data_IF_968109408917
#
_entry.id   IF_968109408917
#
_cell.length_a   1.000
_cell.length_b   1.000
_cell.length_c   1.000
_cell.angle_alpha   90.00
_cell.angle_beta   90.00
_cell.angle_gamma   90.00
#
_symmetry.space_group_name_H-M   'P 1'
#
loop_
_entity.id
_entity.type
_entity.pdbx_description
1 polymer ?
#
# COMPACT_ATOMS: atom_id res chain seq x y z
N UNK A 1 2.13 -8.66 -15.11
CA UNK A 1 2.94 -8.02 -14.16
C UNK A 1 1.68 -7.45 -12.60
N UNK A 2 2.54 -8.39 -12.27
CA UNK A 2 1.37 -8.30 -10.28
C UNK A 2 1.87 -7.34 -10.03
N UNK A 3 0.56 -6.42 -10.00
CA UNK A 3 1.22 -5.41 -8.80
C UNK A 3 0.83 -5.56 -7.04
N UNK A 4 2.03 -4.96 -6.54
CA UNK A 4 1.63 -4.93 -5.06
C UNK A 4 1.68 -3.80 -4.35
N UNK A 5 0.51 -3.81 -3.39
CA UNK A 5 0.38 -2.61 -3.06
C UNK A 5 0.30 -2.68 -1.53
N UNK A 6 1.73 -2.26 -0.62
CA UNK A 6 1.28 -2.00 0.49
C UNK A 6 0.63 -1.30 1.42
N UNK A 7 0.23 -2.06 1.99
CA UNK A 7 -0.66 -1.22 3.51
C UNK A 7 -0.22 -1.74 5.15
N UNK A 8 -0.22 -0.57 5.70
CA UNK A 8 0.19 -0.76 7.13
C UNK A 8 -0.94 -1.65 8.12
N UNK A 9 -0.43 -2.80 8.40
CA UNK A 9 -1.05 -3.46 9.04
C UNK A 9 -2.07 -3.25 9.86
N UNK A 10 -2.94 -2.83 9.70
CA UNK A 10 -4.31 -1.69 10.68
C UNK A 10 -6.09 -1.71 9.77
N UNK A 11 -6.65 -2.50 10.46
CA UNK A 11 -8.10 -2.29 10.06
C UNK A 11 -8.55 -0.70 10.46
N UNK A 12 -8.71 -0.10 9.61
CA UNK A 12 -9.03 1.64 9.29
C UNK A 12 -10.44 1.70 8.32
N UNK A 13 -10.73 2.78 8.65
CA UNK A 13 -11.96 3.37 7.57
C UNK A 13 -11.15 3.74 6.67
N UNK A 14 -9.97 4.06 6.54
CA UNK A 14 -8.80 4.66 5.49
C UNK A 14 -8.85 3.08 4.19
N UNK A 15 -8.20 1.93 4.72
CA UNK A 15 -7.82 0.85 4.35
C UNK A 15 -8.90 -0.24 4.11
N UNK A 16 -9.80 0.19 4.77
CA UNK A 16 -10.80 -1.34 5.03
C UNK A 16 -11.32 -1.71 3.21
N UNK A 17 -11.64 -0.38 2.77
CA UNK A 17 -12.64 -0.78 1.33
C UNK A 17 -11.33 -1.51 0.50
N UNK A 18 -9.96 -1.38 0.35
CA UNK A 18 -9.11 -1.47 -0.30
C UNK A 18 -8.87 -3.16 0.08
N UNK A 19 -8.73 -3.34 1.45
CA UNK A 19 -8.32 -4.69 1.98
C UNK A 19 -9.43 -5.76 1.89
N UNK A 20 -10.68 -5.18 1.64
CA UNK A 20 -11.96 -5.67 1.76
C UNK A 20 -12.17 -6.34 -0.06
N UNK A 21 -11.62 -5.34 -0.55
CA UNK A 21 -11.74 -5.68 -2.25
C UNK A 21 -10.52 -6.55 -2.84
N UNK A 22 -9.18 -6.57 -1.76
CA UNK A 22 -8.83 -7.56 -2.46
C UNK A 22 -8.75 -8.85 -2.30
N UNK A 23 -9.79 -9.12 -0.70
CA UNK A 23 -10.12 -10.35 -0.06
C UNK A 23 -11.38 -10.88 -0.87
N UNK A 24 -11.98 -10.74 -1.59
CA UNK A 24 -13.31 -10.53 -1.72
C UNK A 24 -12.80 -10.53 -3.71
N UNK A 25 -11.69 -10.73 -3.54
CA UNK A 25 -11.50 -10.62 -5.13
C UNK A 25 -11.86 -10.08 -6.30
N UNK A 26 -12.01 -8.30 -5.89
CA UNK A 26 -12.57 -7.62 -7.09
C UNK A 26 -11.78 -7.01 -7.58
N UNK A 27 -10.27 -6.96 -7.33
CA UNK A 27 -9.02 -6.46 -8.25
C UNK A 27 -8.89 -7.53 -9.50
N UNK A 28 -9.26 -9.33 -9.27
CA UNK A 28 -9.46 -10.02 -10.12
C UNK A 28 -10.51 -10.30 -10.64
N UNK A 29 -11.63 -9.62 -10.75
CA UNK A 29 -12.55 -9.77 -11.32
C UNK A 29 -12.86 -8.55 -12.13
N UNK A 30 -12.50 -7.30 -11.86
CA UNK A 30 -11.57 -6.27 -12.91
C UNK A 30 -10.72 -6.47 -13.72
N UNK A 31 -9.92 -7.60 -13.92
CA UNK A 31 -8.66 -8.03 -14.47
C UNK A 31 -7.62 -7.55 -14.33
N UNK A 32 -7.34 -6.80 -13.04
CA UNK A 32 -5.95 -6.29 -12.68
C UNK A 32 -5.65 -7.65 -11.37
N UNK A 33 -4.30 -7.38 -11.71
CA UNK A 33 -3.90 -8.76 -11.03
C UNK A 33 -3.22 -7.75 -9.79
N UNK A 34 -3.52 -7.72 -9.07
CA UNK A 34 -2.90 -7.21 -7.38
C UNK A 34 -3.59 -7.89 -6.18
N UNK A 35 -2.13 -7.61 -5.48
CA UNK A 35 -2.09 -8.15 -4.16
C UNK A 35 -2.38 -6.74 -3.14
N UNK A 36 -2.71 -6.85 -2.05
CA UNK A 36 -2.20 -6.02 -0.90
C UNK A 36 -1.48 -6.99 0.32
N UNK A 37 -0.27 -6.39 0.31
CA UNK A 37 0.50 -7.00 1.31
C UNK A 37 0.50 -6.24 2.53
N UNK A 38 0.30 -6.76 3.95
CA UNK A 38 0.62 -5.67 4.98
C UNK A 38 1.78 -5.61 5.81
N UNK A 39 2.39 -4.51 6.00
CA UNK A 39 3.20 -4.34 6.60
C UNK A 39 3.23 -3.84 8.01
N UNK A 40 3.90 -4.20 8.77
CA UNK A 40 4.36 -3.78 10.38
C UNK A 40 4.32 -2.26 10.50
N UNK A 41 3.66 -1.99 11.45
CA UNK A 41 3.74 -0.45 11.44
C UNK A 41 3.61 0.78 10.51
N UNK A 42 4.19 2.02 10.61
CA UNK A 42 3.95 2.44 9.15
C UNK A 42 5.11 2.33 8.19
N UNK A 43 5.28 0.78 7.77
CA UNK A 43 6.90 0.62 6.82
C UNK A 43 6.08 0.45 5.09
N UNK A 44 4.70 1.21 5.11
CA UNK A 44 4.38 0.60 3.86
C UNK A 44 4.65 1.68 2.85
N UNK A 45 5.48 3.29 3.37
CA UNK A 45 6.07 4.13 2.39
C UNK A 45 7.60 3.75 2.67
N UNK A 46 8.41 2.87 3.30
CA UNK A 46 9.32 2.37 3.24
C UNK A 46 9.96 0.99 2.33
N UNK A 47 8.78 0.01 1.86
CA UNK A 47 8.15 -0.58 1.18
C UNK A 47 8.57 -0.03 -0.15
N UNK A 48 7.69 1.33 -0.61
CA UNK A 48 7.20 1.39 -1.70
C UNK A 48 8.44 2.30 -2.06
N UNK A 49 9.20 2.91 -1.22
CA UNK A 49 11.23 2.94 -1.29
C UNK A 49 11.59 2.30 -2.10
N UNK A 50 11.89 1.27 -1.44
CA UNK A 50 13.07 0.05 -1.54
C UNK A 50 12.47 -0.56 -2.79
N UNK A 51 11.37 -0.41 -3.17
CA UNK A 51 11.05 -1.47 -4.52
C UNK A 51 9.94 -2.70 -4.28
N UNK A 52 10.24 -2.75 -3.04
CA UNK A 52 9.28 -3.86 -2.25
C UNK A 52 7.91 -4.15 -2.73
N UNK A 53 7.61 -2.44 -2.83
CA UNK A 53 6.04 -2.36 -3.53
C UNK A 53 5.56 -1.73 -4.48
N UNK A 54 4.79 -1.88 -5.49
CA UNK A 54 4.76 -0.88 -6.35
C UNK A 54 3.56 0.38 -5.96
N UNK A 55 2.79 0.15 -5.35
CA UNK A 55 1.85 1.25 -4.55
C UNK A 55 1.93 1.39 -3.51
N UNK A 56 1.85 2.19 -2.59
CA UNK A 56 0.77 2.35 -0.76
C UNK A 56 -0.54 2.89 -0.80
N UNK A 57 -1.18 2.04 0.54
CA UNK A 57 -2.26 2.83 0.98
C UNK A 57 -2.22 2.89 2.04
N UNK A 58 -2.62 3.95 2.55
CA UNK A 58 -2.39 4.12 4.27
C UNK A 58 -1.62 3.97 4.95
N UNK A 59 -0.64 5.24 4.40
CA UNK A 59 0.79 5.33 5.15
C UNK A 59 0.42 6.42 5.88
N UNK A 60 1.91 7.22 6.58
CA UNK A 60 1.96 8.24 7.31
C UNK A 60 2.14 9.24 6.39
N UNK A 61 1.68 10.51 6.38
CA UNK A 61 1.45 11.34 5.54
C UNK A 61 3.03 12.09 6.05
N UNK A 62 3.48 11.81 7.27
CA UNK A 62 5.06 12.37 7.76
C UNK A 62 6.09 11.60 7.21
N UNK A 63 5.55 10.28 6.89
CA UNK A 63 6.61 9.19 6.26
C UNK A 63 7.17 9.26 5.11
N UNK A 64 6.55 10.48 3.81
CA UNK A 64 6.91 10.44 2.83
C UNK A 64 7.51 11.66 2.52
N UNK A 65 7.67 12.08 3.60
CA UNK A 65 8.74 13.63 4.17
C UNK A 65 10.15 12.88 4.27
N UNK A 66 10.06 11.65 5.11
CA UNK A 66 11.23 11.18 5.60
C UNK A 66 11.77 10.19 4.87
N UNK A 67 10.89 9.85 4.34
CA UNK A 67 11.66 8.62 3.09
C UNK A 67 11.99 8.14 2.22
N UNK A 68 11.51 9.89 1.63
CA UNK A 68 11.62 10.47 0.35
C UNK A 68 12.65 12.08 0.36
N UNK A 69 13.89 11.78 0.57
CA UNK A 69 14.56 12.88 1.14
C UNK A 69 14.56 14.49 -0.09
N UNK A 70 14.59 13.88 -1.27
CA UNK A 70 14.68 14.39 -2.09
C UNK A 70 13.08 14.67 -3.32
N UNK A 71 11.98 14.32 -2.26
CA UNK A 71 10.71 14.77 -3.12
C UNK A 71 10.26 16.24 -2.94
N UNK A 72 9.73 16.88 -3.94
CA UNK A 72 9.72 18.15 -4.18
C UNK A 72 8.31 18.55 -4.25
N UNK A 73 7.27 17.33 -3.96
CA UNK A 73 5.97 17.84 -4.06
C UNK A 73 5.52 17.22 -5.46
#
# INVERSE_FOLDING_TARGET
>A
MKLRIAAVDLVSNTCFPALAADELGYFKAEGLEARIELVAALGATKALRDGDADAMIAGSVHDVLTEFPQWKG
#
